data_IF_342960996134
#
_entry.id   IF_342960996134
#
_cell.length_a   1.000
_cell.length_b   1.000
_cell.length_c   1.000
_cell.angle_alpha   90.00
_cell.angle_beta   90.00
_cell.angle_gamma   90.00
#
_symmetry.space_group_name_H-M   'P 1'
#
loop_
_entity.id
_entity.type
_entity.pdbx_description
1 polymer ?
#
# COMPACT_ATOMS: atom_id res chain seq x y z
N UNK A 1 21.14 32.14 -19.90
CA UNK A 1 21.34 30.87 -19.35
C UNK A 1 20.35 30.79 -18.63
N UNK A 2 18.82 30.28 -18.92
CA UNK A 2 18.05 30.32 -17.60
C UNK A 2 18.43 28.49 -16.96
N UNK A 3 19.06 28.33 -16.20
CA UNK A 3 19.58 27.44 -15.41
C UNK A 3 17.89 27.00 -15.31
N UNK A 4 17.04 25.89 -15.73
CA UNK A 4 16.18 25.02 -15.82
C UNK A 4 16.24 24.27 -14.15
N UNK A 5 16.10 25.15 -13.04
CA UNK A 5 16.23 24.88 -11.46
C UNK A 5 14.96 23.49 -11.77
N UNK A 6 15.32 22.39 -11.62
CA UNK A 6 13.71 21.40 -11.57
C UNK A 6 14.32 20.47 -10.54
N UNK A 7 13.21 21.70 -8.95
CA UNK A 7 13.66 21.51 -7.31
C UNK A 7 13.59 19.95 -7.55
N UNK A 8 12.55 18.89 -8.36
CA UNK A 8 11.89 17.50 -7.80
C UNK A 8 13.03 16.51 -8.43
N UNK A 9 13.91 16.96 -9.51
CA UNK A 9 15.25 16.80 -9.73
C UNK A 9 15.96 16.12 -9.22
N UNK A 10 16.41 17.43 -8.69
CA UNK A 10 17.63 18.06 -7.56
C UNK A 10 17.41 17.36 -6.30
N UNK A 11 15.94 16.96 -6.09
CA UNK A 11 15.80 16.07 -4.85
C UNK A 11 16.03 14.96 -4.74
N UNK A 12 15.39 14.20 -6.14
CA UNK A 12 15.47 12.77 -6.49
C UNK A 12 17.23 12.66 -6.96
N UNK A 13 18.12 13.46 -7.18
CA UNK A 13 19.39 13.12 -7.29
C UNK A 13 20.30 13.08 -5.81
N UNK A 14 19.54 13.03 -4.87
CA UNK A 14 20.22 13.53 -3.47
C UNK A 14 19.86 11.24 -2.70
N UNK A 15 18.80 11.23 -3.23
CA UNK A 15 18.34 9.65 -2.69
C UNK A 15 19.09 8.72 -3.25
N UNK A 16 19.71 7.81 -2.65
CA UNK A 16 20.09 6.71 -3.02
C UNK A 16 18.83 5.49 -2.63
N UNK A 17 19.21 4.44 -3.87
CA UNK A 17 18.47 3.58 -4.08
C UNK A 17 18.23 3.11 -2.59
N UNK A 18 19.61 3.04 -1.70
CA UNK A 18 19.11 2.65 -0.12
C UNK A 18 18.46 3.56 0.84
N UNK A 19 19.07 4.31 0.07
CA UNK A 19 17.83 5.88 1.19
C UNK A 19 16.87 5.69 1.18
N UNK A 20 16.26 5.09 -0.22
CA UNK A 20 14.67 5.13 -0.71
C UNK A 20 14.14 4.03 0.50
N UNK A 21 14.98 3.02 -0.18
CA UNK A 21 14.50 1.14 0.69
C UNK A 21 14.19 1.64 2.46
N UNK A 22 15.25 2.08 2.78
CA UNK A 22 15.04 1.91 4.59
C UNK A 22 13.94 3.67 4.87
N UNK A 23 13.47 4.15 3.84
CA UNK A 23 12.56 5.10 4.34
C UNK A 23 11.27 4.97 4.34
N UNK A 24 11.05 3.75 2.82
CA UNK A 24 10.07 2.78 3.07
C UNK A 24 9.58 1.77 3.99
N UNK A 25 10.81 0.81 4.46
CA UNK A 25 10.74 -0.13 5.62
C UNK A 25 10.44 0.44 6.35
N UNK A 26 11.01 1.56 6.79
CA UNK A 26 11.05 1.79 8.32
C UNK A 26 9.93 3.24 9.00
N UNK A 27 9.87 4.01 7.58
CA UNK A 27 9.03 5.08 8.04
C UNK A 27 7.89 5.30 7.18
N UNK A 28 7.22 4.50 5.83
CA UNK A 28 6.54 4.66 5.28
C UNK A 28 4.91 3.45 5.36
N UNK A 29 5.65 2.44 5.48
CA UNK A 29 4.83 1.22 5.50
C UNK A 29 4.15 1.20 6.91
N UNK A 30 2.37 1.24 6.46
CA UNK A 30 2.15 1.13 8.12
C UNK A 30 2.35 -0.37 8.79
N UNK A 31 2.42 -0.72 9.57
CA UNK A 31 2.53 -2.12 10.10
C UNK A 31 1.57 -3.01 9.70
N UNK A 32 1.91 -4.32 9.20
CA UNK A 32 1.23 -4.74 9.04
C UNK A 32 0.26 -5.47 7.36
N UNK A 33 1.07 -3.95 7.06
CA UNK A 33 1.28 -4.03 5.38
C UNK A 33 2.08 -5.32 4.54
N UNK A 34 1.33 -6.08 3.70
CA UNK A 34 2.47 -7.10 3.33
C UNK A 34 2.48 -6.33 1.83
N UNK A 35 3.70 -6.11 1.27
CA UNK A 35 3.88 -5.71 0.00
C UNK A 35 3.77 -6.79 -0.77
N UNK A 36 3.71 -7.11 -2.30
CA UNK A 36 3.54 -8.26 -3.56
C UNK A 36 5.44 -8.65 -3.06
N UNK A 37 5.65 -9.72 -3.60
CA UNK A 37 6.64 -10.99 -3.13
C UNK A 37 7.62 -10.09 -4.33
N UNK A 38 7.13 -9.34 -5.45
CA UNK A 38 8.58 -8.71 -6.61
C UNK A 38 8.75 -7.35 -5.91
N UNK A 39 7.83 -6.47 -5.00
CA UNK A 39 8.50 -5.48 -4.65
C UNK A 39 9.50 -5.66 -3.16
N UNK A 40 8.97 -6.75 -2.11
CA UNK A 40 9.59 -7.27 -1.26
C UNK A 40 10.84 -7.50 -1.10
N UNK A 41 10.99 -8.70 -2.13
CA UNK A 41 12.30 -9.28 -3.06
C UNK A 41 12.93 -7.53 -3.51
N UNK A 42 12.55 -6.44 -4.13
CA UNK A 42 13.24 -5.59 -4.60
C UNK A 42 13.48 -4.76 -3.06
N UNK A 43 13.00 -4.74 -2.00
CA UNK A 43 13.31 -3.85 -1.11
C UNK A 43 14.16 -4.73 0.08
N UNK A 44 14.05 -5.61 0.35
CA UNK A 44 14.71 -6.57 0.43
C UNK A 44 16.37 -7.10 0.33
N UNK A 45 16.30 -6.77 -0.87
CA UNK A 45 18.28 -7.25 -1.66
C UNK A 45 18.80 -7.02 -0.54
N UNK A 46 19.77 -7.86 -0.54
CA UNK A 46 21.01 -7.86 0.76
C UNK A 46 22.13 -6.95 0.24
N UNK A 47 22.61 -6.62 1.10
CA UNK A 47 23.31 -5.20 0.87
C UNK A 47 24.89 -5.69 -0.22
N UNK A 48 25.14 -6.91 -0.11
CA UNK A 48 26.10 -7.52 -0.89
C UNK A 48 25.49 -7.51 -2.61
N UNK A 49 24.58 -7.59 -2.84
CA UNK A 49 24.06 -7.45 -4.04
C UNK A 49 24.67 -6.03 -4.59
N UNK A 50 25.53 -5.99 -5.45
CA UNK A 50 26.21 -4.58 -6.06
C UNK A 50 25.56 -4.49 -6.99
N UNK A 51 24.24 -3.39 -6.35
CA UNK A 51 22.96 -3.14 -7.66
C UNK A 51 23.94 -2.18 -8.49
N UNK A 52 23.82 -2.40 -9.91
CA UNK A 52 24.57 -1.38 -10.42
C UNK A 52 24.15 0.44 -10.04
N UNK A 53 25.25 1.16 -10.64
CA UNK A 53 24.46 2.63 -10.11
C UNK A 53 23.72 3.03 -10.08
N UNK A 54 22.68 2.78 -9.57
CA UNK A 54 20.89 3.42 -9.72
C UNK A 54 21.18 4.87 -10.07
N UNK A 55 20.42 5.53 -11.53
CA UNK A 55 20.55 6.52 -11.85
C UNK A 55 19.16 7.16 -11.21
N UNK A 56 18.74 8.38 -11.07
CA UNK A 56 17.79 9.11 -10.98
C UNK A 56 16.38 8.56 -11.51
N UNK A 57 16.35 7.93 -12.66
CA UNK A 57 15.06 7.37 -13.45
C UNK A 57 14.87 5.85 -12.98
N UNK A 58 15.96 5.09 -11.86
CA UNK A 58 15.45 3.82 -11.43
C UNK A 58 15.39 4.04 -10.08
N UNK A 59 15.48 5.33 -9.75
CA UNK A 59 14.83 5.51 -7.82
C UNK A 59 13.77 6.47 -8.60
N UNK A 60 13.50 6.57 -9.14
CA UNK A 60 11.95 7.06 -9.28
C UNK A 60 10.63 6.00 -9.57
N UNK A 61 11.40 5.30 -10.53
CA UNK A 61 10.90 4.29 -11.14
C UNK A 61 10.09 3.37 -9.58
N UNK A 62 11.04 3.36 -8.99
CA UNK A 62 10.87 2.29 -7.48
C UNK A 62 9.84 2.98 -6.86
N UNK A 63 9.80 4.28 -6.74
CA UNK A 63 9.17 5.29 -6.10
C UNK A 63 7.74 4.99 -7.07
N UNK A 64 7.38 5.21 -7.72
CA UNK A 64 6.18 5.21 -8.31
C UNK A 64 5.75 3.64 -7.76
N UNK A 65 6.06 2.25 -8.82
CA UNK A 65 5.92 1.45 -8.01
C UNK A 65 5.31 0.93 -6.76
N UNK A 66 6.06 1.84 -5.60
CA UNK A 66 5.60 1.58 -4.06
C UNK A 66 4.48 2.64 -4.08
N UNK A 67 4.28 3.48 -4.64
CA UNK A 67 3.33 4.50 -4.39
C UNK A 67 2.04 3.77 -5.20
N UNK A 68 1.79 2.93 -6.41
CA UNK A 68 1.02 2.54 -7.27
C UNK A 68 0.64 1.76 -6.00
N UNK A 69 1.48 0.44 -5.32
CA UNK A 69 1.20 -0.68 -4.76
C UNK A 69 0.04 -0.47 -3.14
N UNK A 70 0.85 0.84 -2.29
CA UNK A 70 0.23 1.12 -1.30
C UNK A 70 -1.01 1.73 -1.66
N UNK A 71 -1.40 2.51 -3.22
CA UNK A 71 -2.47 2.96 -3.65
C UNK A 71 -3.65 1.78 -3.66
N UNK A 72 -3.14 0.66 -4.48
CA UNK A 72 -3.99 -0.58 -4.53
C UNK A 72 -4.11 -0.99 -3.62
N UNK A 73 -3.10 -1.37 -2.53
CA UNK A 73 -3.77 -1.80 -1.20
C UNK A 73 -5.04 -1.28 -0.21
N UNK A 74 -4.83 0.29 -0.60
CA UNK A 74 -5.65 1.09 0.24
C UNK A 74 -6.24 0.75 -0.41
N UNK A 75 -7.06 0.82 -1.95
CA UNK A 75 -8.18 0.67 -2.61
C UNK A 75 -8.74 -0.50 -2.33
N UNK A 76 -8.13 -1.62 -2.23
CA UNK A 76 -8.57 -3.05 -1.43
C UNK A 76 -9.00 -2.87 -0.11
N UNK A 77 -8.50 -2.56 0.63
CA UNK A 77 -8.99 -2.53 1.74
C UNK A 77 -10.11 -1.55 2.38
N UNK A 78 -10.08 -0.43 1.38
CA UNK A 78 -11.95 0.14 1.82
C UNK A 78 -12.70 -0.33 0.89
N UNK A 79 -12.80 -1.03 -0.23
CA UNK A 79 -13.32 -1.88 -0.54
C UNK A 79 -13.92 -3.22 0.09
N UNK A 80 -13.15 -3.27 1.28
CA UNK A 80 -13.54 -4.61 2.38
C UNK A 80 -14.36 -3.84 3.14
N UNK A 81 -13.72 -2.96 3.53
CA UNK A 81 -14.24 -2.46 4.78
C UNK A 81 -15.71 -1.92 4.25
N UNK A 82 -16.38 -1.37 2.77
CA UNK A 82 -17.62 -1.55 2.62
C UNK A 82 -18.42 -2.95 2.71
N UNK A 83 -17.96 -3.96 2.10
CA UNK A 83 -18.24 -5.01 1.91
C UNK A 83 -18.65 -5.62 3.38
N UNK A 84 -17.52 -5.55 4.54
CA UNK A 84 -18.24 -6.02 5.72
C UNK A 84 -19.28 -5.33 6.49
N UNK A 85 -18.98 -3.57 6.17
CA UNK A 85 -20.29 -2.91 6.59
C UNK A 85 -21.63 -3.11 6.27
N UNK A 86 -21.87 -3.58 5.01
CA UNK A 86 -22.76 -3.80 4.04
C UNK A 86 -23.46 -5.22 4.63
N UNK A 87 -22.36 -5.82 4.49
CA UNK A 87 -23.04 -7.18 5.37
C UNK A 87 -23.39 -7.17 6.76
N UNK A 88 -22.52 -6.17 7.47
CA UNK A 88 -23.62 -6.42 8.64
C UNK A 88 -24.82 -5.59 8.88
N UNK A 89 -24.92 -4.49 7.51
CA UNK A 89 -26.34 -4.19 7.47
C UNK A 89 -27.64 -5.51 7.15
N UNK A 90 -27.36 -6.26 6.20
CA UNK A 90 -28.21 -7.14 5.30
C UNK A 90 -28.30 -8.35 6.64
N UNK A 91 -26.95 -8.51 7.37
CA UNK A 91 -27.22 -9.56 8.50
C UNK A 91 -28.13 -9.17 9.80
N UNK A 92 -28.96 -8.13 10.01
CA UNK A 92 -29.30 -7.60 10.60
C UNK A 92 -31.07 -7.67 10.36
N UNK A 93 -31.13 -7.74 9.17
CA UNK A 93 -32.96 -7.75 8.73
C UNK A 93 -33.69 -9.24 8.55
N UNK A 94 -32.75 -10.24 9.28
CA UNK A 94 -33.21 -11.51 8.75
C UNK A 94 -33.21 -12.19 10.76
N UNK A 95 -34.23 -11.61 10.93
CA UNK A 95 -34.35 -13.02 12.26
C UNK A 95 -35.12 -12.07 13.31
N UNK A 96 -36.60 -11.40 12.61
CA UNK A 96 -37.81 -11.06 13.41
C UNK A 96 -39.10 -12.39 13.02
N UNK A 97 -38.56 -13.34 13.21
CA UNK A 97 -39.57 -14.34 13.39
C UNK A 97 -40.16 -14.14 14.75
N UNK A 98 -41.08 -13.63 14.49
CA UNK A 98 -42.51 -13.74 15.32
C UNK A 98 -42.73 -14.76 15.42
N UNK A 99 -42.23 -15.86 16.95
CA UNK A 99 -42.83 -16.62 17.47
C UNK A 99 -44.87 -16.31 17.83
N UNK A 100 -45.51 -16.89 16.87
CA UNK A 100 -46.91 -17.10 16.51
C UNK A 100 -46.73 -18.08 18.22
N UNK A 101 -47.08 -17.72 19.05
CA UNK A 101 -47.76 -18.82 20.15
C UNK A 101 -48.94 -19.62 19.74
N UNK A 102 -49.02 -20.81 19.48
CA UNK A 102 -50.47 -21.38 19.62
C UNK A 102 -51.28 -21.24 20.64
N UNK A 103 -52.67 -20.90 20.26
CA UNK A 103 -53.38 -20.60 21.77
C UNK A 103 -53.55 -22.28 21.66
N UNK A 104 -54.01 -22.06 23.06
CA UNK A 104 -54.38 -23.75 23.70
C UNK A 104 -55.68 -23.73 23.92
N UNK A 105 -56.46 -24.01 23.59
CA UNK A 105 -58.02 -24.27 23.93
C UNK A 105 -58.89 -24.47 25.50
#
# INVERSE_FOLDING_TARGET
MSTNYDPLSTELGKWTKSMLIDFVLSKSLPTGVKLSDDLSLTLNCPPDFVLPPSNSLDVANLVQSIVFEIKNISVNNLKMHDKLNHAGVMGSASNAVNPKIPLID
#
